data_IF_607167110204
#
_entry.id   IF_607167110204
#
_cell.length_a   1.000
_cell.length_b   1.000
_cell.length_c   1.000
_cell.angle_alpha   90.00
_cell.angle_beta   90.00
_cell.angle_gamma   90.00
#
_symmetry.space_group_name_H-M   'P 1'
#
loop_
_entity.id
_entity.type
_entity.pdbx_description
1 polymer ?
#
# COMPACT_ATOMS: atom_id res chain seq x y z
N UNK A 1 39.29 -9.43 -73.39
CA UNK A 1 38.73 -10.36 -72.69
C UNK A 1 39.56 -9.47 -71.06
N UNK A 2 37.90 -9.22 -70.33
CA UNK A 2 38.49 -8.29 -69.28
C UNK A 2 37.45 -8.75 -68.26
N UNK A 3 37.95 -9.86 -67.10
CA UNK A 3 36.99 -10.14 -66.39
C UNK A 3 36.54 -9.12 -65.32
N UNK A 4 35.86 -8.84 -65.14
CA UNK A 4 35.35 -8.04 -63.91
C UNK A 4 34.42 -8.77 -62.77
N UNK A 5 35.22 -8.91 -62.16
CA UNK A 5 34.90 -9.42 -60.42
C UNK A 5 33.69 -7.93 -59.81
N UNK A 6 32.17 -8.85 -59.37
CA UNK A 6 31.86 -8.03 -58.86
C UNK A 6 31.93 -8.54 -57.60
N UNK A 7 32.31 -7.57 -56.68
CA UNK A 7 32.51 -7.69 -55.03
C UNK A 7 30.72 -7.21 -54.22
N UNK A 8 30.05 -8.31 -54.08
CA UNK A 8 29.30 -7.93 -53.02
C UNK A 8 28.99 -7.78 -51.61
N UNK A 9 28.70 -6.68 -51.58
CA UNK A 9 29.22 -6.59 -49.97
C UNK A 9 27.81 -6.56 -49.29
N UNK A 10 27.40 -7.63 -48.87
CA UNK A 10 26.37 -8.01 -47.92
C UNK A 10 26.56 -6.70 -46.73
N UNK A 11 25.60 -5.69 -46.67
CA UNK A 11 25.32 -5.35 -45.72
C UNK A 11 24.33 -5.86 -44.81
N UNK A 12 25.10 -6.10 -43.66
CA UNK A 12 23.99 -6.95 -42.62
C UNK A 12 23.14 -5.62 -41.78
N UNK A 13 22.09 -4.98 -42.17
CA UNK A 13 21.30 -4.14 -41.34
C UNK A 13 21.02 -5.31 -39.84
N UNK A 14 21.86 -4.81 -38.74
CA UNK A 14 21.71 -5.09 -37.06
C UNK A 14 20.24 -3.85 -37.15
N UNK A 15 19.03 -4.70 -37.00
CA UNK A 15 17.76 -3.98 -36.19
C UNK A 15 18.26 -4.24 -34.98
N UNK A 16 18.39 -2.61 -34.37
CA UNK A 16 18.12 -2.46 -33.17
C UNK A 16 17.06 -2.70 -32.86
N UNK A 17 15.98 -3.23 -32.54
CA UNK A 17 14.76 -3.15 -31.47
C UNK A 17 15.35 -2.77 -30.11
N UNK A 18 15.20 -1.54 -29.69
CA UNK A 18 14.83 -0.53 -28.95
C UNK A 18 13.18 -1.37 -28.32
N UNK A 19 13.93 -2.20 -26.96
CA UNK A 19 12.40 -2.59 -26.44
C UNK A 19 12.61 -1.30 -25.32
N UNK A 20 11.84 -0.53 -26.02
CA UNK A 20 11.35 0.34 -24.49
C UNK A 20 10.84 -0.30 -23.45
N UNK A 21 11.65 -0.55 -22.58
CA UNK A 21 11.07 -0.68 -20.66
C UNK A 21 10.26 0.32 -20.61
N UNK A 22 8.90 0.53 -20.67
CA UNK A 22 8.16 1.04 -19.81
C UNK A 22 8.45 0.94 -18.44
N UNK A 23 9.47 2.48 -18.03
CA UNK A 23 9.31 2.68 -16.43
C UNK A 23 8.43 2.43 -15.86
N UNK A 24 8.46 1.43 -14.97
CA UNK A 24 6.76 1.66 -14.03
C UNK A 24 6.95 2.80 -13.07
N UNK A 25 6.03 2.82 -12.73
CA UNK A 25 5.66 4.34 -12.03
C UNK A 25 6.12 4.20 -10.31
N UNK A 26 6.54 4.58 -10.37
CA UNK A 26 6.55 4.10 -8.67
C UNK A 26 6.74 4.97 -7.93
N UNK A 27 6.41 4.47 -7.02
CA UNK A 27 6.16 5.82 -5.42
C UNK A 27 7.09 5.47 -4.27
N UNK A 28 7.78 6.11 -3.79
CA UNK A 28 8.81 6.19 -3.14
C UNK A 28 7.83 6.14 -1.50
N UNK A 29 8.69 5.01 -0.58
CA UNK A 29 7.54 4.65 0.93
C UNK A 29 9.14 4.28 1.26
N UNK A 30 9.46 5.18 2.83
CA UNK A 30 10.19 4.64 3.05
C UNK A 30 11.53 4.41 3.01
N UNK A 31 12.06 5.16 1.90
CA UNK A 31 13.45 5.21 0.83
C UNK A 31 13.43 4.35 0.28
N UNK A 32 12.45 3.15 0.20
CA UNK A 32 12.05 2.50 -1.39
C UNK A 32 11.69 2.30 -1.99
N UNK A 33 11.63 2.05 -3.37
CA UNK A 33 10.71 2.29 -4.67
C UNK A 33 9.43 0.85 -4.38
N UNK A 34 8.18 1.24 -4.58
CA UNK A 34 7.00 0.63 -4.08
C UNK A 34 6.97 0.02 -6.11
N UNK A 35 6.62 -0.86 -6.61
CA UNK A 35 6.47 -1.78 -7.72
C UNK A 35 5.08 -1.47 -7.74
N UNK A 36 4.17 -1.46 -8.84
CA UNK A 36 2.42 -1.72 -9.32
C UNK A 36 2.69 -3.17 -9.51
N UNK A 37 3.97 -3.67 -9.85
CA UNK A 37 3.91 -5.23 -10.73
C UNK A 37 4.09 -6.30 -9.07
N UNK A 38 4.20 -5.36 -8.04
CA UNK A 38 4.41 -6.33 -6.74
C UNK A 38 3.37 -6.49 -6.00
N UNK A 39 3.17 -7.39 -5.02
CA UNK A 39 1.87 -7.27 -4.21
C UNK A 39 2.10 -6.69 -3.23
N UNK A 40 1.10 -6.24 -2.00
CA UNK A 40 1.29 -5.53 -0.72
C UNK A 40 2.42 -5.86 -0.11
N UNK A 41 2.29 -7.03 0.27
CA UNK A 41 3.82 -7.55 1.13
C UNK A 41 5.18 -7.42 0.76
N UNK A 42 5.50 -7.67 -0.55
CA UNK A 42 5.99 -7.65 -1.20
C UNK A 42 7.11 -6.39 -0.95
N UNK A 43 5.87 -5.26 -1.76
CA UNK A 43 6.65 -3.98 -1.30
C UNK A 43 6.99 -3.58 0.16
N UNK A 44 5.92 -3.53 0.90
CA UNK A 44 6.08 -3.20 2.76
C UNK A 44 7.47 -3.83 3.27
N UNK A 45 7.98 -5.04 2.83
CA UNK A 45 8.93 -5.55 3.57
C UNK A 45 10.24 -4.52 2.76
N UNK A 46 10.29 -4.24 1.70
CA UNK A 46 11.75 -3.20 1.47
C UNK A 46 10.86 -1.54 2.37
N UNK A 47 9.86 -1.26 2.56
CA UNK A 47 10.09 0.17 3.37
C UNK A 47 10.92 -0.30 4.74
N UNK A 48 11.81 0.93 4.62
CA UNK A 48 12.55 1.17 6.05
C UNK A 48 11.02 1.53 6.89
N UNK A 49 10.43 2.63 7.02
CA UNK A 49 9.02 2.92 7.43
C UNK A 49 8.21 2.10 7.90
N UNK A 50 8.00 0.96 7.47
CA UNK A 50 7.33 0.16 8.07
C UNK A 50 7.17 -1.35 8.47
N UNK A 51 8.47 -1.52 9.14
CA UNK A 51 9.30 -2.80 9.88
C UNK A 51 8.13 -3.41 10.93
N UNK A 52 7.71 -2.33 11.63
CA UNK A 52 6.59 -2.97 12.36
C UNK A 52 5.25 -3.79 12.48
N UNK A 53 5.02 -2.73 10.60
CA UNK A 53 4.03 -3.34 10.55
C UNK A 53 3.89 -4.93 9.97
N UNK A 54 4.88 -4.78 9.47
CA UNK A 54 5.45 -6.37 8.45
C UNK A 54 5.40 -7.16 9.34
N UNK A 55 6.49 -6.93 10.63
CA UNK A 55 6.33 -7.92 11.51
C UNK A 55 4.74 -8.48 12.35
N UNK A 56 3.94 -7.15 12.75
CA UNK A 56 2.59 -7.34 13.05
C UNK A 56 1.98 -8.56 12.26
N UNK A 57 2.10 -7.78 10.58
CA UNK A 57 1.52 -8.75 9.93
C UNK A 57 1.94 -10.18 10.00
N UNK A 58 2.67 -10.68 10.16
CA UNK A 58 3.77 -11.93 10.16
C UNK A 58 3.27 -12.64 11.62
N UNK A 59 3.37 -11.74 12.73
CA UNK A 59 3.08 -12.44 13.78
C UNK A 59 1.35 -12.67 14.19
N UNK A 60 1.04 -12.10 13.80
CA UNK A 60 -1.01 -12.46 13.48
C UNK A 60 -1.20 -13.16 12.35
N UNK A 61 -0.41 -13.50 11.34
CA UNK A 61 -0.14 -14.69 10.40
C UNK A 61 -1.42 -14.27 9.35
N UNK A 62 -1.22 -12.56 8.94
CA UNK A 62 -1.92 -12.39 7.65
C UNK A 62 -1.28 -12.10 6.32
N UNK A 63 -0.02 -12.29 6.60
CA UNK A 63 0.76 -12.78 4.73
C UNK A 63 -0.20 -13.43 3.96
N UNK A 64 -0.32 -14.48 4.18
CA UNK A 64 -0.85 -15.21 2.61
C UNK A 64 -2.36 -14.09 2.32
N UNK A 65 -3.37 -13.99 3.70
CA UNK A 65 -4.16 -12.91 3.31
C UNK A 65 -4.16 -12.09 2.67
N UNK A 66 -2.93 -11.27 2.95
CA UNK A 66 -2.42 -9.84 2.32
C UNK A 66 -1.81 -9.98 0.79
N UNK A 67 -1.81 -11.02 0.55
CA UNK A 67 -0.48 -11.99 -0.94
C UNK A 67 -1.86 -12.32 -1.57
N UNK A 68 -3.28 -12.53 -1.20
CA UNK A 68 -4.52 -12.95 -2.11
C UNK A 68 -4.55 -12.01 -2.94
N UNK A 69 -5.18 -12.19 -4.32
CA UNK A 69 -5.66 -11.83 -5.58
C UNK A 69 -6.59 -10.59 -5.13
N UNK A 70 -7.42 -9.81 -4.27
CA UNK A 70 -7.63 -8.34 -3.48
C UNK A 70 -8.55 -8.58 -4.57
N UNK A 71 -9.13 -7.22 -5.01
CA UNK A 71 -8.69 -5.62 -4.88
C UNK A 71 -8.47 -5.46 -2.70
N UNK A 72 -7.52 -4.62 -2.16
CA UNK A 72 -7.17 -4.06 -1.08
C UNK A 72 -7.05 -2.63 -1.29
N UNK A 73 -7.40 -2.34 0.06
CA UNK A 73 -7.18 -0.99 0.67
C UNK A 73 -6.61 -0.85 1.99
N UNK A 74 -5.05 -1.15 1.98
CA UNK A 74 -4.45 -1.11 3.14
C UNK A 74 -3.99 0.21 3.84
N UNK A 75 -4.42 0.68 4.67
CA UNK A 75 -4.05 2.01 5.52
C UNK A 75 -2.76 1.80 6.15
N UNK A 76 -1.77 2.09 5.62
CA UNK A 76 -0.24 1.39 6.23
C UNK A 76 0.43 2.33 7.25
N UNK A 77 0.34 2.21 8.77
CA UNK A 77 0.57 3.16 9.70
C UNK A 77 2.37 2.90 9.47
N UNK A 78 3.34 3.60 9.56
CA UNK A 78 4.46 3.80 9.78
C UNK A 78 4.86 3.39 11.40
N UNK A 79 6.05 3.20 11.38
CA UNK A 79 6.75 2.81 12.30
C UNK A 79 6.66 4.23 13.81
N UNK A 80 6.51 5.59 13.36
CA UNK A 80 6.68 6.48 14.22
C UNK A 80 4.91 6.57 14.52
N UNK A 81 4.14 6.08 13.51
CA UNK A 81 2.73 5.73 14.31
C UNK A 81 2.23 4.55 15.25
N UNK A 82 3.67 3.82 15.37
CA UNK A 82 3.51 2.78 16.36
C UNK A 82 4.34 3.27 17.32
N UNK A 83 5.29 3.98 17.57
CA UNK A 83 5.77 4.72 18.92
C UNK A 83 4.98 5.90 19.25
N UNK A 84 3.70 6.06 18.71
CA UNK A 84 2.92 6.89 19.37
C UNK A 84 1.87 6.38 20.35
N UNK A 85 1.45 5.00 20.28
CA UNK A 85 1.17 3.95 21.06
C UNK A 85 1.61 4.29 22.27
N UNK A 86 1.15 3.66 23.64
CA UNK A 86 1.48 4.09 24.79
C UNK A 86 2.58 2.52 24.80
N UNK A 87 3.64 2.75 25.45
CA UNK A 87 4.98 2.07 25.89
C UNK A 87 4.26 0.89 26.28
N UNK A 88 5.16 -0.07 25.59
CA UNK A 88 5.06 -1.88 25.71
C UNK A 88 3.60 -2.05 25.01
N UNK A 89 2.93 -0.96 24.50
CA UNK A 89 1.71 -1.60 23.38
C UNK A 89 1.53 -2.48 22.44
N UNK A 90 2.96 -2.27 21.28
CA UNK A 90 3.72 -2.82 20.18
C UNK A 90 4.22 -4.21 21.00
N UNK A 91 4.81 -4.47 21.88
CA UNK A 91 5.86 -5.68 22.51
C UNK A 91 4.44 -6.66 22.99
N UNK A 92 3.34 -6.22 23.41
CA UNK A 92 2.16 -7.06 24.19
C UNK A 92 1.53 -7.73 22.84
N UNK A 93 0.97 -6.32 21.82
CA UNK A 93 0.17 -6.87 20.88
C UNK A 93 1.00 -7.96 20.27
N UNK A 94 2.19 -8.24 19.69
CA UNK A 94 2.76 -9.35 18.67
C UNK A 94 2.92 -10.70 19.96
N UNK A 95 2.74 -10.85 21.03
CA UNK A 95 2.98 -11.66 21.83
C UNK A 95 1.60 -12.46 21.68
N UNK A 96 1.83 -14.22 21.25
CA UNK A 96 0.69 -15.01 20.73
C UNK A 96 -0.54 -14.99 21.15
N UNK A 97 -0.64 -14.74 22.94
CA UNK A 97 -2.01 -14.45 23.61
C UNK A 97 -2.71 -13.33 23.01
N UNK A 98 -2.27 -12.73 22.22
CA UNK A 98 -2.79 -11.65 21.71
C UNK A 98 -2.99 -11.64 20.20
N UNK A 99 -2.67 -12.51 19.39
CA UNK A 99 -3.07 -12.71 18.35
C UNK A 99 -4.01 -12.32 17.91
N UNK A 100 -5.16 -12.97 18.42
CA UNK A 100 -6.89 -12.21 17.89
C UNK A 100 -7.00 -10.69 17.66
N UNK A 101 -6.45 -10.07 18.98
CA UNK A 101 -6.60 -8.48 19.13
C UNK A 101 -5.48 -8.11 17.92
N UNK A 102 -4.28 -8.68 17.68
CA UNK A 102 -4.04 -7.43 16.78
C UNK A 102 -4.37 -8.05 15.64
N UNK A 103 -4.84 -9.18 14.53
CA UNK A 103 -5.61 -9.65 14.18
C UNK A 103 -6.36 -9.09 13.50
N UNK A 104 -7.51 -8.56 14.65
CA UNK A 104 -8.36 -7.76 15.19
C UNK A 104 -7.95 -6.11 14.22
N UNK A 105 -7.16 -5.52 14.63
CA UNK A 105 -6.35 -4.52 14.29
C UNK A 105 -6.02 -3.80 13.20
N UNK A 106 -5.10 -5.54 12.48
CA UNK A 106 -5.13 -5.38 11.31
C UNK A 106 -5.45 -5.39 10.49
N UNK A 107 -6.46 -6.43 10.26
CA UNK A 107 -7.64 -6.43 9.49
C UNK A 107 -8.90 -5.04 9.77
N UNK A 108 -8.67 -4.34 10.64
CA UNK A 108 -9.43 -3.21 10.62
C UNK A 108 -8.77 -1.83 9.75
N UNK A 109 -7.30 -1.97 9.68
CA UNK A 109 -6.74 -0.87 8.49
C UNK A 109 -6.92 -1.82 7.09
N UNK A 110 -7.71 -2.91 6.77
CA UNK A 110 -7.85 -3.10 5.53
C UNK A 110 -9.17 -3.16 4.72
N UNK A 111 -9.49 -2.62 3.66
CA UNK A 111 -10.81 -2.81 3.21
C UNK A 111 -11.00 -3.10 2.17
N UNK A 112 -12.01 -3.58 1.92
CA UNK A 112 -11.81 -4.29 0.61
C UNK A 112 -12.23 -3.56 -0.54
N UNK A 113 -11.46 -3.53 -2.08
CA UNK A 113 -11.51 -2.85 -2.86
C UNK A 113 -10.38 -1.75 -3.09
N UNK A 114 -10.17 -1.58 -4.41
CA UNK A 114 -9.35 -0.42 -4.50
C UNK A 114 -9.72 0.85 -4.40
N UNK A 115 -9.57 1.50 -3.44
CA UNK A 115 -9.75 2.79 -3.05
C UNK A 115 -8.64 3.66 -3.20
N UNK A 116 -8.53 4.06 -4.12
CA UNK A 116 -7.11 5.14 -4.41
C UNK A 116 -8.09 6.42 -3.70
N UNK A 117 -7.05 7.83 -3.93
CA UNK A 117 -7.32 9.34 -3.73
C UNK A 117 -8.81 9.87 -4.25
N UNK A 118 -8.85 9.43 -5.61
CA UNK A 118 -9.59 9.94 -6.56
C UNK A 118 -11.19 9.36 -5.80
N UNK A 119 -11.29 8.11 -5.73
CA UNK A 119 -12.34 7.43 -5.24
C UNK A 119 -12.90 7.95 -4.16
N UNK A 120 -11.84 8.01 -3.21
CA UNK A 120 -11.69 8.65 -1.68
C UNK A 120 -12.44 9.82 -1.67
N UNK A 121 -12.05 10.97 -2.31
CA UNK A 121 -12.79 12.38 -2.60
C UNK A 121 -13.59 11.80 -3.40
N UNK A 122 -14.44 10.93 -4.60
CA UNK A 122 -15.32 11.43 -4.76
C UNK A 122 -16.71 10.48 -4.00
N UNK A 123 -16.29 9.88 -2.83
CA UNK A 123 -17.45 8.64 -1.67
C UNK A 123 -17.19 10.52 -0.89
N UNK A 124 -16.56 11.11 -0.11
CA UNK A 124 -16.52 11.63 0.49
C UNK A 124 -17.40 13.07 -0.24
N UNK A 125 -17.67 13.43 -1.43
CA UNK A 125 -17.96 14.41 -2.19
C UNK A 125 -19.87 14.23 -1.81
N UNK A 126 -19.78 12.50 -2.62
CA UNK A 126 -20.82 12.27 -2.63
C UNK A 126 -21.86 11.85 -0.63
N UNK A 127 -20.92 11.86 0.06
CA UNK A 127 -21.32 11.94 1.70
C UNK A 127 -21.66 13.15 2.48
N UNK A 128 -21.83 14.18 0.90
CA UNK A 128 -21.50 15.47 1.88
C UNK A 128 -20.09 16.06 2.76
N UNK A 129 -19.14 15.67 2.64
CA UNK A 129 -17.78 15.84 3.54
C UNK A 129 -17.24 14.95 4.15
N UNK A 130 -17.70 13.93 4.15
CA UNK A 130 -17.55 12.45 4.89
C UNK A 130 -17.81 11.20 4.00
N UNK A 131 -17.49 10.03 3.72
CA UNK A 131 -17.47 9.11 3.63
C UNK A 131 -16.92 7.42 4.36
N UNK A 132 -18.35 6.95 4.75
CA UNK A 132 -17.80 5.75 5.63
C UNK A 132 -17.34 4.37 4.71
N UNK A 133 -16.44 3.75 5.58
CA UNK A 133 -15.77 2.87 5.10
C UNK A 133 -15.54 1.67 5.70
N UNK A 134 -15.96 0.54 5.12
CA UNK A 134 -16.09 -0.87 6.11
C UNK A 134 -14.81 -1.81 5.59
N UNK A 135 -14.56 -1.57 7.21
CA UNK A 135 -13.23 -2.44 7.43
C UNK A 135 -13.34 -4.30 6.84
N UNK A 136 -12.43 -5.10 6.92
CA UNK A 136 -12.36 -6.27 6.37
C UNK A 136 -12.79 -6.77 8.37
N UNK A 137 -12.35 -6.29 9.16
CA UNK A 137 -12.73 -6.36 10.58
C UNK A 137 -14.31 -6.18 10.82
N UNK A 138 -15.04 -6.10 9.92
CA UNK A 138 -16.36 -5.67 10.03
C UNK A 138 -16.58 -4.74 10.93
N UNK A 139 -15.46 -3.38 11.29
CA UNK A 139 -15.78 -2.06 11.66
C UNK A 139 -15.96 -1.22 10.60
N UNK A 140 -16.32 0.25 10.82
CA UNK A 140 -15.92 1.62 10.13
C UNK A 140 -14.91 2.07 10.36
N UNK A 141 -14.94 3.18 9.28
CA UNK A 141 -13.77 3.86 9.02
C UNK A 141 -14.67 4.94 8.34
N UNK A 142 -14.35 6.35 9.16
CA UNK A 142 -14.59 7.23 8.25
C UNK A 142 -14.04 8.40 7.70
N UNK A 143 -13.87 8.39 6.28
CA UNK A 143 -12.99 9.11 5.42
C UNK A 143 -13.39 11.14 5.10
N UNK A 144 -11.90 11.71 5.42
CA UNK A 144 -12.99 13.45 5.02
C UNK A 144 -11.78 13.87 4.46
N UNK A 145 -11.52 15.23 4.19
CA UNK A 145 -10.97 16.14 4.16
C UNK A 145 -11.01 17.24 5.16
N UNK A 146 -9.60 17.60 4.98
CA UNK A 146 -9.29 18.57 6.13
C UNK A 146 -8.04 19.45 5.63
N UNK A 147 -9.07 20.78 4.72
CA UNK A 147 -7.75 21.15 3.54
C UNK A 147 -8.01 20.81 2.67
N UNK A 148 -6.61 20.12 2.34
CA UNK A 148 -5.86 19.80 1.20
C UNK A 148 -5.72 18.35 1.45
N UNK A 149 -5.71 17.69 2.74
CA UNK A 149 -5.23 16.73 3.20
C UNK A 149 -6.69 15.40 3.53
N UNK A 150 -6.54 14.19 3.25
CA UNK A 150 -7.08 13.13 3.47
C UNK A 150 -7.03 12.53 4.87
N UNK A 151 -8.27 12.43 5.30
CA UNK A 151 -8.36 12.20 7.16
C UNK A 151 -8.53 10.79 7.10
N UNK A 152 -8.48 9.95 8.43
CA UNK A 152 -9.13 9.17 8.60
C UNK A 152 -9.70 9.12 9.75
N UNK A 153 -10.36 8.47 10.18
CA UNK A 153 -11.31 8.76 11.82
C UNK A 153 -12.12 7.54 11.93
N UNK A 154 -11.34 6.90 13.27
CA UNK A 154 -11.55 5.43 13.58
C UNK A 154 -13.48 5.67 14.85
N UNK A 155 -13.43 4.83 15.05
CA UNK A 155 -14.45 3.89 15.84
C UNK A 155 -14.52 4.85 17.74
N UNK A 156 -13.20 4.87 17.50
CA UNK A 156 -13.30 5.81 19.40
C UNK A 156 -12.57 7.21 19.05
N UNK A 157 -12.31 7.66 17.86
CA UNK A 157 -12.84 9.34 17.68
C UNK A 157 -11.14 9.49 17.37
N UNK A 158 -9.97 8.21 16.96
CA UNK A 158 -9.38 8.60 16.51
C UNK A 158 -8.87 8.77 15.40
N UNK A 159 -8.14 9.81 14.96
CA UNK A 159 -8.02 10.60 13.92
C UNK A 159 -6.01 10.42 13.20
N UNK A 160 -6.41 9.96 11.54
CA UNK A 160 -5.21 9.32 10.67
C UNK A 160 -4.93 10.33 9.82
N UNK A 161 -3.94 10.77 9.18
CA UNK A 161 -3.67 11.58 8.02
C UNK A 161 -3.08 10.19 6.95
N UNK A 162 -3.79 10.58 5.88
CA UNK A 162 -3.23 9.79 4.39
C UNK A 162 -1.60 11.05 4.25
N UNK A 163 -0.76 10.40 4.68
CA UNK A 163 0.91 10.87 4.48
C UNK A 163 1.32 10.79 2.75
N UNK A 164 0.59 9.50 2.70
CA UNK A 164 1.25 8.93 1.04
C UNK A 164 0.66 8.49 0.48
N UNK A 165 -0.16 9.16 -0.80
CA UNK A 165 -1.20 8.77 -1.72
C UNK A 165 -0.75 7.62 -2.54
N UNK A 166 -1.35 7.04 -2.60
CA UNK A 166 -1.92 5.92 -4.28
C UNK A 166 -0.77 5.36 -4.54
N UNK A 167 -0.62 4.07 -3.28
CA UNK A 167 0.46 3.54 -3.93
C UNK A 167 0.39 2.51 -4.27
N UNK A 168 0.30 1.77 -5.58
CA UNK A 168 -0.38 0.81 -6.08
C UNK A 168 0.15 -0.47 -6.49
N UNK A 169 0.00 -1.69 -5.97
CA UNK A 169 0.25 -2.89 -5.82
C UNK A 169 -0.50 -3.49 -6.77
N UNK A 170 0.06 -4.88 -7.16
CA UNK A 170 -0.82 -5.82 -7.96
C UNK A 170 -1.80 -6.23 -7.30
N UNK A 171 -2.25 -6.24 -6.20
CA UNK A 171 -3.38 -6.75 -5.52
C UNK A 171 -4.19 -5.69 -4.91
N UNK A 172 -4.01 -4.08 -4.92
CA UNK A 172 -4.70 -3.15 -4.45
C UNK A 172 -3.91 -2.39 -4.56
N UNK A 173 -3.86 -1.22 -3.26
CA UNK A 173 -3.24 0.28 -2.67
C UNK A 173 -3.05 0.11 -1.54
N UNK A 174 -2.02 0.98 -1.45
CA UNK A 174 -1.48 1.19 0.11
C UNK A 174 -1.48 2.82 0.37
N UNK A 175 -2.18 3.06 1.41
CA UNK A 175 -2.59 4.62 1.79
C UNK A 175 -1.64 4.60 2.90
N UNK A 176 -0.52 5.34 3.07
CA UNK A 176 0.32 5.73 4.08
C UNK A 176 -0.42 6.59 5.11
N UNK A 177 -0.12 5.84 6.55
CA UNK A 177 -1.02 7.35 7.67
C UNK A 177 0.13 7.37 8.74
N UNK A 178 0.15 8.40 9.56
CA UNK A 178 0.64 8.78 10.76
C UNK A 178 0.10 8.24 11.68
N UNK A 179 -1.06 7.66 11.86
CA UNK A 179 -1.39 6.76 13.34
C UNK A 179 -2.00 5.55 13.04
N UNK A 180 -1.97 5.26 14.29
CA UNK A 180 -2.30 3.45 14.23
C UNK A 180 -4.23 3.91 14.46
N UNK A 181 -5.30 3.35 13.27
CA UNK A 181 -6.29 3.21 13.95
C UNK A 181 -6.98 2.21 14.65
N UNK A 182 -8.01 2.36 15.59
CA UNK A 182 -8.86 1.30 16.82
C UNK A 182 -9.64 0.98 16.51
N UNK A 183 -10.01 -0.11 16.57
CA UNK A 183 -11.82 -0.71 16.55
C UNK A 183 -12.30 -0.15 18.02
N UNK A 184 -13.47 -0.40 18.19
CA UNK A 184 -13.93 0.24 19.03
C UNK A 184 -14.07 -0.96 20.37
#
# INVERSE_FOLDING_TARGET
>A
MNAVKFCGTMLLGILLTNLSQAQEKTVQVGGAAMYPSKNIVENAINSNDHKTLVAAVKAAGLVETLESAGPFTVFAPTDEAFNMLPAGTVESLVKPENKATLTGILTYHVVAGRLDSKTLMSMIKAGNGTAELKTVAGGKLWVMMKGEHLWLKDEKGGMAEITIRDVYQSNGVIQVIDHVLMPA
#
